data_IF_010118424569
#
_entry.id   IF_010118424569
#
_cell.length_a   1.000
_cell.length_b   1.000
_cell.length_c   1.000
_cell.angle_alpha   90.00
_cell.angle_beta   90.00
_cell.angle_gamma   90.00
#
_symmetry.space_group_name_H-M   'P 1'
#
loop_
_entity.id
_entity.type
_entity.pdbx_description
1 polymer ?
#
# COMPACT_ATOMS: atom_id res chain seq x y z
N UNK A 1 12.88 -1.58 -20.57
CA UNK A 1 11.92 -2.67 -19.81
C UNK A 1 11.14 -2.05 -18.88
N UNK A 2 9.86 -2.01 -18.85
CA UNK A 2 8.49 -0.94 -18.15
C UNK A 2 9.09 -1.37 -16.74
N UNK A 3 8.74 0.02 -15.83
CA UNK A 3 9.52 0.14 -14.47
C UNK A 3 8.37 0.92 -13.53
N UNK A 4 7.74 0.82 -12.44
CA UNK A 4 7.01 1.10 -11.76
C UNK A 4 7.49 1.56 -10.40
N UNK A 5 7.18 2.68 -10.09
CA UNK A 5 7.28 3.09 -8.28
C UNK A 5 6.20 3.17 -8.05
N UNK A 6 5.61 2.62 -6.95
CA UNK A 6 4.22 2.55 -6.34
C UNK A 6 5.03 3.73 -5.17
N UNK A 7 3.94 4.39 -4.73
CA UNK A 7 4.08 5.31 -3.54
C UNK A 7 2.56 5.55 -2.36
N UNK A 8 3.03 4.82 -1.33
CA UNK A 8 2.20 4.90 -0.46
C UNK A 8 1.91 5.42 1.01
N UNK A 9 0.85 6.23 1.56
CA UNK A 9 0.64 6.96 2.60
C UNK A 9 0.63 6.32 3.81
N UNK A 10 1.47 6.22 5.07
CA UNK A 10 1.53 5.36 6.07
C UNK A 10 0.78 5.72 6.77
N UNK A 11 -0.14 5.08 7.59
CA UNK A 11 -1.43 5.07 8.02
C UNK A 11 -2.09 6.54 7.43
N UNK A 12 -2.45 7.10 6.88
CA UNK A 12 -2.57 8.32 5.97
C UNK A 12 -3.83 9.01 6.50
N UNK A 13 -4.70 8.64 7.16
CA UNK A 13 -5.96 9.05 7.88
C UNK A 13 -5.49 10.26 8.87
N UNK A 14 -4.69 8.88 9.56
CA UNK A 14 -3.81 9.30 11.26
C UNK A 14 -2.80 10.23 10.77
N UNK A 15 -2.07 10.11 9.63
CA UNK A 15 -0.94 11.18 9.77
C UNK A 15 -1.63 12.62 8.86
N UNK A 16 -2.66 12.58 8.28
CA UNK A 16 -3.66 13.86 8.24
C UNK A 16 -3.50 14.67 9.24
N UNK A 17 -4.34 13.78 10.30
CA UNK A 17 -4.55 14.84 11.45
C UNK A 17 -3.57 14.93 11.97
N UNK A 18 -2.15 14.39 12.42
CA UNK A 18 -0.58 14.54 13.15
C UNK A 18 -0.09 16.03 12.19
N UNK A 19 -0.33 16.13 10.76
CA UNK A 19 -0.04 17.93 10.26
C UNK A 19 -0.50 18.75 10.90
N UNK A 20 -2.19 18.65 11.30
CA UNK A 20 -2.04 20.18 11.91
C UNK A 20 -2.50 19.63 13.71
N UNK A 21 -1.83 18.55 14.60
CA UNK A 21 -1.93 18.67 15.87
C UNK A 21 -0.09 17.86 15.93
N UNK A 22 0.57 18.89 16.33
CA UNK A 22 1.63 18.37 16.19
C UNK A 22 2.53 17.75 17.64
N UNK A 23 1.39 17.48 18.36
CA UNK A 23 1.27 17.12 19.91
C UNK A 23 0.94 15.67 20.07
N UNK A 24 0.66 15.33 18.67
CA UNK A 24 0.51 13.77 18.45
C UNK A 24 1.43 13.20 17.75
N UNK A 25 2.52 13.46 17.72
CA UNK A 25 3.25 13.39 16.89
C UNK A 25 3.85 11.61 17.42
N UNK A 26 3.94 11.53 18.36
CA UNK A 26 4.72 10.41 19.19
C UNK A 26 3.20 9.61 19.93
N UNK A 27 2.29 10.30 20.26
CA UNK A 27 0.60 9.70 20.47
C UNK A 27 0.28 8.66 19.89
N UNK A 28 -0.50 7.71 20.33
CA UNK A 28 -1.32 6.42 19.34
C UNK A 28 -2.38 7.27 19.16
N UNK A 29 -2.58 7.17 17.49
CA UNK A 29 -3.86 7.65 16.67
C UNK A 29 -4.83 6.73 16.08
N UNK A 30 -6.10 6.85 16.15
CA UNK A 30 -6.77 5.91 15.37
C UNK A 30 -7.88 6.98 15.13
N UNK A 31 -8.34 6.93 13.76
CA UNK A 31 -9.22 7.61 12.99
C UNK A 31 -10.43 6.37 13.02
N UNK A 32 -11.80 6.88 12.88
CA UNK A 32 -12.87 5.90 12.41
C UNK A 32 -13.69 6.11 11.55
N UNK A 33 -14.52 5.43 11.57
CA UNK A 33 -15.24 5.59 9.92
C UNK A 33 -16.56 6.34 10.01
N UNK A 34 -17.10 6.70 9.06
CA UNK A 34 -18.25 7.62 9.43
C UNK A 34 -19.15 6.60 10.24
N UNK A 35 -19.90 7.85 10.92
CA UNK A 35 -20.63 7.08 12.49
C UNK A 35 -20.07 6.39 13.23
N UNK A 36 -18.52 6.74 13.40
CA UNK A 36 -17.48 6.03 14.39
C UNK A 36 -17.92 4.79 14.58
N UNK A 37 -18.58 3.83 13.79
CA UNK A 37 -18.54 2.35 14.02
C UNK A 37 -17.26 1.71 14.09
N UNK A 38 -16.50 1.92 13.47
CA UNK A 38 -15.15 0.86 14.05
C UNK A 38 -13.98 1.72 13.66
N UNK A 39 -12.47 1.25 13.61
CA UNK A 39 -10.95 2.03 13.56
C UNK A 39 -10.80 1.67 11.86
N UNK A 40 -10.81 2.14 11.03
CA UNK A 40 -10.18 2.73 9.48
C UNK A 40 -8.81 2.62 9.67
N UNK A 41 -8.35 4.00 10.24
CA UNK A 41 -6.54 3.56 10.25
C UNK A 41 -5.73 4.15 11.86
N UNK A 42 -4.63 3.59 11.57
CA UNK A 42 -4.41 3.60 13.06
C UNK A 42 -2.69 3.80 12.67
N UNK A 43 -1.88 4.28 13.74
CA UNK A 43 -1.02 4.68 13.75
C UNK A 43 -0.07 3.32 14.20
N UNK A 44 1.56 3.19 14.02
CA UNK A 44 1.91 2.09 14.28
C UNK A 44 1.86 2.36 15.99
N UNK A 45 2.02 2.78 17.02
CA UNK A 45 2.05 3.43 18.20
C UNK A 45 0.38 1.98 18.59
N UNK A 46 -0.77 2.83 17.87
CA UNK A 46 -1.81 2.09 18.05
C UNK A 46 -1.69 0.68 17.53
N UNK A 47 -1.58 0.39 16.85
CA UNK A 47 -1.44 -1.04 16.65
C UNK A 47 -0.38 -1.73 17.37
N UNK A 48 0.94 -1.59 17.86
CA UNK A 48 1.27 -2.50 19.19
C UNK A 48 0.83 -2.39 20.64
N UNK A 49 -0.82 -1.63 20.71
CA UNK A 49 -1.49 -1.92 21.80
C UNK A 49 -2.67 -3.09 21.25
N UNK A 50 -2.51 -3.44 20.03
CA UNK A 50 -3.01 -4.88 19.78
C UNK A 50 -4.62 -4.39 18.59
N UNK A 51 -4.35 -3.24 18.71
CA UNK A 51 -5.50 -3.03 17.86
C UNK A 51 -5.89 -2.88 16.56
N UNK A 52 -6.85 -3.29 16.02
CA UNK A 52 -6.29 -3.47 13.96
C UNK A 52 -7.39 -3.09 13.71
N UNK A 53 -7.46 -2.74 12.43
CA UNK A 53 -8.51 -2.16 11.54
C UNK A 53 -10.03 -2.91 11.34
N UNK A 54 -11.24 -2.15 11.49
CA UNK A 54 -12.40 -2.95 11.62
C UNK A 54 -13.08 -3.31 13.04
N UNK A 55 -11.94 -3.22 14.00
CA UNK A 55 -12.68 -3.48 15.30
C UNK A 55 -13.65 -2.11 15.87
N UNK A 56 -14.67 -2.86 16.43
CA UNK A 56 -15.69 -1.64 16.58
C UNK A 56 -15.32 -0.84 17.76
N UNK A 57 -15.55 0.06 17.73
CA UNK A 57 -15.01 1.65 18.71
C UNK A 57 -15.80 1.05 20.08
N UNK A 58 -16.74 1.08 20.23
CA UNK A 58 -17.44 0.33 22.02
C UNK A 58 -16.55 -1.07 22.14
N UNK A 59 -16.10 -1.50 21.56
CA UNK A 59 -15.21 -2.77 22.05
C UNK A 59 -13.77 -2.39 22.18
N UNK A 60 -13.37 -1.57 21.50
CA UNK A 60 -11.73 -1.13 21.97
C UNK A 60 -11.86 -0.33 23.35
N UNK A 61 -12.85 0.68 23.20
CA UNK A 61 -12.75 2.30 24.40
C UNK A 61 -11.88 2.09 25.75
N UNK A 62 -11.95 1.29 26.50
CA UNK A 62 -11.52 0.72 27.17
C UNK A 62 -9.81 0.72 26.90
N UNK A 63 -9.25 0.22 26.25
CA UNK A 63 -7.61 0.07 25.80
C UNK A 63 -7.87 1.32 25.31
N UNK A 64 -8.39 2.50 24.55
CA UNK A 64 -7.66 3.96 23.74
C UNK A 64 -8.04 4.41 25.18
N UNK A 65 -8.71 4.30 26.08
CA UNK A 65 -9.11 5.05 27.19
C UNK A 65 -7.95 5.10 27.94
N UNK A 66 -7.16 3.75 28.64
CA UNK A 66 -6.27 3.44 29.00
C UNK A 66 -4.91 3.80 29.03
N UNK A 67 -4.99 3.91 27.58
CA UNK A 67 -3.34 4.45 26.86
C UNK A 67 -3.38 5.90 25.97
N UNK A 68 -3.91 6.46 26.32
CA UNK A 68 -4.53 8.10 26.37
C UNK A 68 -4.15 7.88 24.48
N UNK A 69 -5.02 7.17 24.02
CA UNK A 69 -5.31 7.24 22.28
C UNK A 69 -6.04 8.20 22.03
N UNK A 70 -5.17 9.44 20.98
CA UNK A 70 -6.17 10.23 20.04
C UNK A 70 -7.03 9.51 19.33
N UNK A 71 -8.54 10.09 19.44
CA UNK A 71 -9.21 9.54 18.70
C UNK A 71 -10.34 10.20 18.08
N UNK A 72 -10.25 10.49 16.36
CA UNK A 72 -11.14 11.10 15.52
C UNK A 72 -12.09 10.24 14.26
N UNK A 73 -12.96 11.17 14.28
CA UNK A 73 -13.97 10.86 13.25
C UNK A 73 -13.14 11.09 12.28
N UNK A 74 -13.64 10.37 10.77
CA UNK A 74 -13.34 10.46 9.66
C UNK A 74 -13.76 11.76 9.30
N UNK A 75 -12.47 12.79 8.43
CA UNK A 75 -12.56 13.81 8.07
C UNK A 75 -12.19 14.44 6.37
N UNK A 76 -13.19 13.37 5.69
CA UNK A 76 -13.01 13.00 4.39
C UNK A 76 -12.82 14.46 3.35
N UNK A 77 -13.15 16.06 3.65
CA UNK A 77 -12.90 16.96 3.36
C UNK A 77 -10.99 17.13 3.29
N UNK A 78 -10.63 17.09 4.31
CA UNK A 78 -9.01 17.18 4.91
C UNK A 78 -8.36 15.81 4.16
N UNK A 79 -9.17 14.36 4.10
CA UNK A 79 -8.30 13.62 3.51
C UNK A 79 -7.95 13.89 2.71
N UNK A 80 -9.24 14.16 1.29
CA UNK A 80 -9.22 14.68 -0.01
C UNK A 80 -8.00 16.02 -0.67
N UNK A 81 -8.05 16.22 0.28
CA UNK A 81 -7.05 17.93 0.50
C UNK A 81 -5.44 17.42 0.26
N UNK A 82 -5.44 16.54 1.14
CA UNK A 82 -4.20 15.92 1.57
C UNK A 82 -3.72 14.89 0.77
N UNK A 83 -4.46 14.13 0.35
CA UNK A 83 -4.32 13.23 -1.42
C UNK A 83 -4.13 14.38 -2.31
N UNK A 84 -4.34 14.98 -2.69
CA UNK A 84 -4.60 16.08 -3.94
C UNK A 84 -2.80 16.81 -3.64
N UNK A 85 -2.59 17.31 -2.31
CA UNK A 85 -1.51 18.13 -2.33
C UNK A 85 0.12 16.70 -2.54
N UNK A 86 -0.94 15.52 -1.82
CA UNK A 86 0.18 14.61 -2.08
C UNK A 86 0.86 13.90 -3.33
N UNK A 87 -0.28 13.93 -4.35
CA UNK A 87 -0.54 13.46 -5.68
C UNK A 87 0.33 14.53 -6.23
N UNK A 88 -0.06 16.07 -5.97
CA UNK A 88 0.75 16.98 -6.86
C UNK A 88 2.14 16.89 -7.08
N UNK A 89 2.42 16.78 -5.41
CA UNK A 89 3.85 16.56 -5.02
C UNK A 89 4.24 15.22 -5.39
N UNK A 90 4.37 14.46 -5.60
CA UNK A 90 4.36 13.04 -6.41
C UNK A 90 4.26 13.73 -8.18
N UNK A 91 3.98 13.81 -8.80
CA UNK A 91 3.85 14.64 -9.98
C UNK A 91 4.56 15.10 -10.23
N UNK A 92 5.23 16.10 -9.73
CA UNK A 92 6.33 17.44 -9.76
C UNK A 92 7.75 16.65 -9.73
N UNK A 93 7.80 15.34 -9.41
CA UNK A 93 8.97 14.60 -9.22
C UNK A 93 9.13 13.68 -10.13
N UNK A 94 8.23 13.00 -10.78
CA UNK A 94 8.15 11.47 -12.43
C UNK A 94 7.74 12.29 -13.42
N UNK A 95 7.66 10.90 -14.24
CA UNK A 95 7.36 11.72 -15.46
C UNK A 95 5.74 11.40 -15.69
N UNK A 96 5.22 11.01 -15.07
CA UNK A 96 3.54 10.24 -15.11
C UNK A 96 3.45 9.53 -13.86
N UNK A 97 1.73 9.67 -13.32
CA UNK A 97 1.15 8.96 -11.87
C UNK A 97 -0.22 8.68 -12.67
N UNK A 98 -0.39 7.47 -12.15
CA UNK A 98 -1.85 6.94 -11.93
C UNK A 98 -1.90 6.65 -9.97
N UNK A 99 -2.44 7.81 -9.84
CA UNK A 99 -3.52 7.86 -8.39
C UNK A 99 -4.59 6.48 -8.85
N UNK A 100 -4.29 5.70 -7.66
CA UNK A 100 -5.03 4.03 -7.46
C UNK A 100 -6.12 4.36 -6.44
N UNK A 101 -5.13 4.65 -5.12
CA UNK A 101 -6.47 4.99 -4.21
C UNK A 101 -6.23 7.12 -3.44
N UNK A 102 -6.62 7.21 -2.38
CA UNK A 102 -6.34 8.54 -1.40
C UNK A 102 -5.29 8.36 -1.42
N UNK A 103 -4.67 7.33 -0.81
CA UNK A 103 -2.84 7.59 -0.39
C UNK A 103 -2.22 6.70 -0.90
N UNK A 104 -2.10 6.29 -2.12
CA UNK A 104 -1.33 5.20 -2.98
C UNK A 104 -1.28 5.57 -4.68
N UNK A 105 -0.57 5.43 -5.28
CA UNK A 105 -0.12 6.07 -6.43
C UNK A 105 0.87 4.94 -7.29
N UNK A 106 0.48 4.86 -8.78
CA UNK A 106 1.79 4.06 -9.62
C UNK A 106 2.27 5.71 -10.36
N UNK A 107 4.01 5.13 -10.30
CA UNK A 107 4.24 6.22 -11.14
C UNK A 107 5.10 5.69 -12.37
N UNK A 108 5.18 5.71 -13.70
CA UNK A 108 6.06 5.20 -14.42
C UNK A 108 7.38 6.13 -14.28
N UNK A 109 8.48 4.70 -14.05
CA UNK A 109 9.73 5.91 -13.93
C UNK A 109 10.94 4.78 -15.00
N UNK A 110 10.30 4.66 -16.15
CA UNK A 110 11.00 4.21 -17.18
C UNK A 110 11.67 4.30 -17.69
N UNK A 111 12.85 4.33 -17.84
CA UNK A 111 14.23 5.31 -18.33
C UNK A 111 14.70 5.95 -17.40
N UNK A 112 14.42 6.05 -16.25
CA UNK A 112 15.19 7.15 -15.01
C UNK A 112 16.19 6.09 -14.36
N UNK A 113 17.44 6.68 -14.42
CA UNK A 113 18.63 6.25 -14.15
C UNK A 113 18.84 5.61 -12.76
N UNK A 114 19.03 6.44 -11.24
CA UNK A 114 19.23 5.83 -10.15
C UNK A 114 17.51 6.22 -9.50
N UNK A 115 16.51 5.17 -9.45
CA UNK A 115 15.27 4.75 -9.07
C UNK A 115 15.32 4.99 -7.65
N UNK A 116 16.25 4.37 -6.98
CA UNK A 116 16.27 4.15 -5.32
C UNK A 116 16.50 5.94 -5.33
N UNK A 117 17.23 6.44 -5.38
CA UNK A 117 17.42 7.75 -5.21
C UNK A 117 15.90 8.60 -5.68
N UNK A 118 15.33 8.66 -6.48
CA UNK A 118 13.76 9.02 -7.10
C UNK A 118 13.27 8.90 -5.80
N UNK A 119 12.91 7.68 -5.76
CA UNK A 119 11.86 6.80 -4.64
C UNK A 119 12.47 7.88 -3.32
N UNK A 120 13.31 8.16 -2.81
CA UNK A 120 14.16 8.62 -1.50
C UNK A 120 13.73 10.17 -1.63
N UNK A 121 13.59 10.33 -2.73
CA UNK A 121 13.41 12.15 -3.20
C UNK A 121 12.49 12.49 -3.04
N UNK A 122 11.17 10.99 -3.86
CA UNK A 122 9.89 12.01 -3.45
C UNK A 122 9.21 11.82 -2.36
N UNK A 123 9.62 10.49 -1.48
CA UNK A 123 8.96 10.46 0.00
C UNK A 123 9.36 11.65 1.04
N UNK A 124 10.98 12.03 0.58
CA UNK A 124 11.30 13.12 1.23
C UNK A 124 10.57 14.33 1.08
N UNK A 125 10.64 14.70 -0.08
CA UNK A 125 9.48 16.10 -0.59
C UNK A 125 7.91 15.90 0.01
N UNK A 126 7.48 14.72 -0.09
CA UNK A 126 6.37 14.28 0.55
C UNK A 126 6.00 14.73 1.53
N UNK A 127 7.14 14.38 2.58
CA UNK A 127 7.21 14.38 3.95
C UNK A 127 7.70 15.64 4.17
N UNK A 128 8.36 16.66 3.91
CA UNK A 128 8.79 17.84 3.57
C UNK A 128 7.75 19.21 3.31
N UNK A 129 6.64 18.98 2.23
CA UNK A 129 6.06 19.80 1.48
C UNK A 129 4.33 19.51 2.50
N UNK A 130 3.59 18.14 2.53
CA UNK A 130 2.60 17.66 2.57
C UNK A 130 2.49 17.22 4.14
N UNK A 131 3.68 16.71 4.66
CA UNK A 131 4.22 16.39 6.25
C UNK A 131 3.32 14.92 6.21
N UNK A 132 3.04 13.97 5.40
CA UNK A 132 2.89 12.59 5.07
C UNK A 132 4.10 11.77 5.36
N UNK A 133 4.49 10.79 5.98
CA UNK A 133 5.23 9.42 5.99
C UNK A 133 4.58 8.59 4.82
N UNK A 134 5.88 8.50 3.66
CA UNK A 134 5.38 7.37 2.32
C UNK A 134 6.14 6.06 3.25
N UNK A 135 6.25 5.11 2.21
CA UNK A 135 6.74 3.86 1.56
C UNK A 135 6.78 3.91 0.27
N UNK A 136 7.81 3.69 -0.68
CA UNK A 136 8.11 3.18 -1.94
C UNK A 136 8.32 2.08 -1.93
N UNK A 137 7.93 1.56 -3.00
CA UNK A 137 8.13 0.30 -3.46
C UNK A 137 8.40 0.40 -5.15
N UNK A 138 9.18 -0.19 -5.86
CA UNK A 138 9.88 -0.50 -6.99
C UNK A 138 9.92 -1.48 -7.57
N UNK A 139 9.38 -1.58 -9.22
CA UNK A 139 9.62 -3.01 -9.84
C UNK A 139 8.93 -2.91 -11.36
N UNK A 140 8.83 -4.23 -12.04
CA UNK A 140 8.85 -4.24 -13.39
C UNK A 140 7.40 -4.13 -13.59
N UNK A 141 6.81 -4.52 -12.80
CA UNK A 141 5.13 -4.84 -12.81
C UNK A 141 4.53 -4.06 -11.51
N UNK A 142 3.12 -3.36 -11.54
CA UNK A 142 2.87 -3.02 -10.63
C UNK A 142 2.97 -3.78 -9.07
N UNK A 143 2.20 -4.69 -9.53
CA UNK A 143 2.13 -6.22 -8.33
C UNK A 143 3.44 -6.14 -7.66
N UNK A 144 4.18 -6.70 -8.60
CA UNK A 144 5.66 -6.43 -7.97
C UNK A 144 6.27 -5.28 -7.03
N UNK A 145 5.86 -3.89 -8.08
CA UNK A 145 6.44 -2.75 -7.36
C UNK A 145 5.01 -2.55 -5.86
N UNK A 146 4.10 -2.76 -6.07
CA UNK A 146 3.60 -2.95 -4.62
C UNK A 146 3.51 -3.85 -3.30
N UNK A 147 4.26 -5.13 -4.56
CA UNK A 147 4.91 -5.90 -3.43
C UNK A 147 6.58 -5.33 -2.71
N UNK A 148 7.73 -4.99 -3.28
CA UNK A 148 8.26 -4.18 -2.49
C UNK A 148 7.98 -3.00 -1.71
N UNK A 149 6.59 -2.24 -1.75
CA UNK A 149 6.30 -1.55 -1.04
C UNK A 149 5.52 -2.11 0.46
N UNK A 150 5.22 -2.95 -0.14
CA UNK A 150 5.05 -3.86 1.09
C UNK A 150 6.29 -4.38 2.18
N UNK A 151 7.19 -4.46 1.91
CA UNK A 151 8.14 -5.06 2.25
C UNK A 151 8.71 -4.11 3.21
N UNK A 152 9.07 -2.90 2.33
CA UNK A 152 9.47 -1.56 2.86
C UNK A 152 8.78 -1.10 4.00
N UNK A 153 7.24 -1.56 4.17
CA UNK A 153 6.43 -0.98 5.35
C UNK A 153 6.84 -1.93 6.51
N UNK A 154 7.13 -3.21 5.74
CA UNK A 154 7.25 -4.57 7.49
C UNK A 154 8.71 -4.35 8.00
N UNK A 155 9.36 -4.43 6.92
CA UNK A 155 10.67 -4.29 8.00
C UNK A 155 11.42 -3.04 7.04
N UNK A 156 11.98 -2.48 8.78
CA UNK A 156 12.79 -0.94 9.21
C UNK A 156 14.23 -1.12 8.13
N UNK A 157 14.40 -2.23 7.95
CA UNK A 157 15.99 -2.47 7.81
C UNK A 157 16.15 -1.68 5.79
N UNK A 158 14.84 -1.91 5.50
CA UNK A 158 14.70 -1.03 4.43
C UNK A 158 14.33 0.39 4.43
N UNK A 159 14.52 1.10 5.39
CA UNK A 159 14.27 2.57 5.79
C UNK A 159 13.29 2.79 4.95
N UNK A 160 11.79 2.48 4.37
CA UNK A 160 10.95 2.82 3.71
C UNK A 160 10.98 2.37 2.31
N UNK A 161 12.01 2.40 1.47
CA UNK A 161 12.09 2.01 0.06
C UNK A 161 12.70 0.85 -0.25
N UNK A 162 11.86 -0.16 -1.35
CA UNK A 162 12.38 -1.35 -1.87
C UNK A 162 12.43 -1.10 -3.28
N UNK A 163 13.39 -1.72 -4.09
CA UNK A 163 13.87 -1.85 -5.18
C UNK A 163 13.71 -3.47 -5.70
N UNK A 164 12.78 -3.87 -6.06
CA UNK A 164 12.70 -5.07 -6.56
C UNK A 164 14.01 -5.46 -7.51
N UNK A 165 13.97 -4.83 -8.28
CA UNK A 165 15.21 -5.24 -9.76
C UNK A 165 16.53 -5.39 -8.90
N UNK A 166 16.89 -4.47 -7.95
CA UNK A 166 18.17 -4.53 -6.77
C UNK A 166 18.03 -5.71 -6.29
N UNK A 167 17.43 -6.73 -5.89
CA UNK A 167 17.05 -8.24 -4.88
C UNK A 167 17.84 -8.88 -6.48
N UNK A 168 18.49 -9.94 -5.72
CA UNK A 168 18.90 -11.08 -6.52
C UNK A 168 17.78 -12.22 -6.72
N UNK A 169 17.74 -12.77 -7.57
CA UNK A 169 17.16 -14.21 -8.09
C UNK A 169 16.71 -15.25 -6.64
N UNK A 170 17.66 -15.09 -5.58
CA UNK A 170 17.54 -16.00 -4.45
C UNK A 170 16.19 -15.15 -3.41
N UNK A 171 16.77 -13.95 -3.51
CA UNK A 171 16.18 -12.96 -2.20
C UNK A 171 14.77 -12.28 -3.05
N UNK A 172 14.42 -12.65 -4.33
CA UNK A 172 12.98 -12.48 -5.25
C UNK A 172 12.51 -13.67 -4.66
N UNK A 173 12.36 -14.54 -4.54
CA UNK A 173 12.59 -15.89 -4.25
C UNK A 173 12.23 -16.16 -2.79
N UNK A 174 12.89 -15.96 -2.16
CA UNK A 174 13.18 -15.92 -0.66
C UNK A 174 11.66 -15.12 -0.31
N UNK A 175 11.56 -14.05 -1.05
CA UNK A 175 10.47 -12.71 -0.74
C UNK A 175 9.15 -13.56 -0.84
N UNK A 176 9.24 -13.69 -2.25
CA UNK A 176 7.22 -14.08 -2.44
C UNK A 176 7.37 -15.84 -1.84
N UNK A 177 8.49 -16.15 -1.43
CA UNK A 177 7.79 -17.34 -0.07
C UNK A 177 7.46 -17.26 1.16
N UNK A 178 8.33 -16.12 1.65
CA UNK A 178 7.37 -15.60 2.98
C UNK A 178 6.29 -14.87 2.85
N UNK A 179 5.86 -14.38 1.81
CA UNK A 179 4.62 -13.49 1.51
C UNK A 179 3.37 -14.38 1.38
N UNK A 180 2.54 -14.25 2.38
CA UNK A 180 1.02 -14.80 2.37
C UNK A 180 0.10 -14.65 0.82
N UNK A 181 -0.10 -15.79 0.18
CA UNK A 181 -1.20 -15.67 -1.09
C UNK A 181 -1.84 -14.10 -0.70
N UNK A 182 -2.95 -14.41 0.59
CA UNK A 182 -3.63 -13.50 0.32
C UNK A 182 -2.96 -11.75 0.88
N UNK A 183 -1.91 -11.50 0.91
CA UNK A 183 -1.12 -10.40 0.46
C UNK A 183 -0.48 -9.82 -0.63
N UNK A 184 -1.00 -10.96 -1.78
CA UNK A 184 -0.74 -9.99 -3.06
C UNK A 184 -2.00 -8.98 -3.62
N UNK A 185 -1.38 -7.96 -4.45
CA UNK A 185 -2.18 -7.29 -4.79
C UNK A 185 -3.50 -7.82 -5.37
N UNK A 186 -4.56 -7.42 -5.24
CA UNK A 186 -5.95 -8.13 -6.51
C UNK A 186 -6.25 -9.67 -5.70
N UNK A 187 -5.53 -10.53 -4.55
CA UNK A 187 -6.09 -11.74 -4.22
C UNK A 187 -6.85 -11.19 -2.85
N UNK A 188 -8.55 -11.14 -3.05
CA UNK A 188 -9.26 -10.63 -1.82
C UNK A 188 -9.53 -11.97 -0.79
N UNK A 189 -9.88 -11.85 0.06
CA UNK A 189 -10.24 -12.99 0.74
C UNK A 189 -10.96 -14.19 0.59
N UNK A 190 -11.95 -14.20 -0.26
CA UNK A 190 -12.85 -15.43 -0.87
C UNK A 190 -11.77 -16.03 -1.78
N UNK A 191 -10.72 -15.05 -2.65
CA UNK A 191 -9.85 -16.00 -3.61
C UNK A 191 -8.71 -16.79 -2.44
N UNK A 192 -8.06 -15.94 -1.83
CA UNK A 192 -6.96 -16.32 -0.73
C UNK A 192 -7.69 -17.70 -0.30
N UNK A 193 -8.74 -17.89 0.42
CA UNK A 193 -9.27 -19.46 0.69
C UNK A 193 -9.37 -20.27 -0.19
N UNK A 194 -10.07 -20.20 -1.15
CA UNK A 194 -9.64 -20.65 -2.36
C UNK A 194 -8.57 -21.65 -2.83
N UNK A 195 -7.62 -20.41 -2.90
CA UNK A 195 -6.04 -20.73 -2.97
C UNK A 195 -5.48 -21.46 -2.36
N UNK A 196 -5.66 -21.47 -1.06
CA UNK A 196 -4.94 -22.08 -0.16
C UNK A 196 -5.82 -23.75 0.12
N UNK A 197 -7.09 -24.48 -0.54
CA UNK A 197 -7.89 -25.72 -0.68
C UNK A 197 -7.09 -26.01 -1.70
N UNK A 198 -6.55 -25.26 -2.56
CA UNK A 198 -5.35 -25.79 -3.48
C UNK A 198 -4.13 -26.06 -2.99
N UNK A 199 -3.76 -26.06 -1.97
CA UNK A 199 -1.73 -26.30 -1.55
C UNK A 199 -1.34 -24.69 -2.18
N UNK A 200 -1.86 -23.60 -2.51
CA UNK A 200 -1.36 -22.67 -2.93
C UNK A 200 -1.36 -21.65 -1.71
N UNK A 201 -0.40 -21.12 -1.09
CA UNK A 201 -0.31 -20.72 0.29
C UNK A 201 0.47 -19.12 0.22
N UNK A 202 1.43 -19.07 -0.79
CA UNK A 202 2.25 -18.31 -0.64
C UNK A 202 2.42 -17.15 -2.02
N UNK A 203 2.65 -16.28 -2.04
CA UNK A 203 2.74 -15.86 -2.86
C UNK A 203 4.23 -16.22 -4.18
N UNK A 204 4.97 -17.17 -3.93
CA UNK A 204 5.54 -17.46 -4.90
C UNK A 204 4.91 -19.23 -5.35
N UNK A 205 4.10 -20.02 -5.00
CA UNK A 205 3.39 -21.19 -4.93
C UNK A 205 2.74 -20.32 -5.79
N UNK A 206 1.89 -19.54 -5.81
CA UNK A 206 0.57 -18.89 -7.06
C UNK A 206 1.42 -18.36 -8.12
N UNK A 207 2.55 -17.78 -7.60
CA UNK A 207 3.63 -17.07 -9.01
C UNK A 207 3.80 -18.34 -9.94
N UNK A 208 3.77 -19.66 -9.09
CA UNK A 208 4.67 -20.61 -9.90
C UNK A 208 3.49 -22.18 -10.36
N UNK A 209 2.26 -21.60 -10.20
CA UNK A 209 1.00 -22.54 -10.33
C UNK A 209 0.85 -22.49 -11.53
N UNK A 210 -0.09 -23.28 -11.95
CA UNK A 210 -0.81 -23.56 -13.45
C UNK A 210 -1.35 -22.57 -13.84
N UNK A 211 -1.12 -21.42 -14.93
CA UNK A 211 -1.73 -20.63 -15.34
C UNK A 211 -2.63 -20.87 -15.69
N UNK A 212 -3.42 -22.09 -16.52
CA UNK A 212 -4.34 -21.99 -17.36
C UNK A 212 -5.71 -22.42 -16.23
N UNK A 213 -5.20 -23.17 -14.88
CA UNK A 213 -5.66 -23.39 -13.94
C UNK A 213 -6.27 -22.66 -13.25
N UNK A 214 -5.12 -20.92 -12.79
CA UNK A 214 -5.73 -19.67 -12.05
C UNK A 214 -6.90 -19.61 -12.98
N UNK A 215 -6.67 -19.28 -14.78
CA UNK A 215 -7.47 -18.29 -15.10
C UNK A 215 -9.10 -18.99 -15.24
N UNK A 216 -8.89 -20.37 -15.33
CA UNK A 216 -9.95 -21.19 -15.57
C UNK A 216 -11.30 -20.89 -14.04
N UNK A 217 -10.07 -21.07 -12.57
CA UNK A 217 -11.29 -20.92 -11.48
C UNK A 217 -11.12 -19.65 -11.12
N UNK A 218 -10.37 -18.54 -11.26
CA UNK A 218 -10.76 -16.99 -10.83
C UNK A 218 -10.60 -16.03 -12.06
N UNK A 219 -10.70 -16.17 -12.78
CA UNK A 219 -10.65 -15.49 -14.45
C UNK A 219 -9.56 -14.73 -14.62
N UNK A 220 -9.54 -13.65 -15.71
CA UNK A 220 -8.72 -12.97 -15.83
C UNK A 220 -7.47 -11.97 -15.36
N UNK A 221 -8.00 -11.83 -14.28
CA UNK A 221 -7.83 -10.67 -13.20
C UNK A 221 -6.77 -11.42 -12.49
N UNK A 222 -7.46 -12.25 -11.85
CA UNK A 222 -6.24 -13.26 -11.28
C UNK A 222 -5.25 -13.76 -11.59
N UNK A 223 -5.28 -13.84 -13.12
CA UNK A 223 -4.31 -14.53 -13.57
C UNK A 223 -3.36 -13.63 -14.03
N UNK A 224 -3.73 -12.43 -14.45
CA UNK A 224 -2.75 -11.46 -14.55
C UNK A 224 -2.13 -11.08 -13.74
N UNK A 225 -2.47 -10.93 -12.35
CA UNK A 225 -1.90 -11.23 -11.25
C UNK A 225 -0.61 -11.63 -11.09
N UNK A 226 -0.99 -13.17 -11.44
CA UNK A 226 -0.21 -13.97 -11.13
C UNK A 226 0.85 -13.62 -12.34
N UNK A 227 1.08 -13.15 -13.56
CA UNK A 227 1.34 -12.91 -14.54
C UNK A 227 2.75 -12.10 -14.11
N UNK A 228 2.18 -10.57 -13.65
CA UNK A 228 2.85 -9.16 -13.06
C UNK A 228 4.22 -10.16 -12.05
N UNK A 229 3.55 -10.85 -10.93
CA UNK A 229 4.63 -11.60 -10.17
C UNK A 229 5.39 -12.60 -10.63
N UNK A 230 5.28 -12.48 -12.02
CA UNK A 230 6.67 -13.57 -12.55
C UNK A 230 7.18 -12.31 -13.81
N UNK A 231 6.65 -10.86 -13.43
CA UNK A 231 7.81 -9.72 -14.23
C UNK A 231 7.35 -9.28 -15.90
N UNK A 232 5.80 -10.09 -15.91
CA UNK A 232 5.10 -9.82 -17.20
C UNK A 232 4.26 -8.67 -16.91
N UNK A 233 4.38 -7.49 -17.62
CA UNK A 233 4.21 -6.16 -17.14
C UNK A 233 2.54 -6.34 -18.47
N UNK A 234 1.22 -6.84 -17.91
CA UNK A 234 0.17 -7.26 -18.28
C UNK A 234 -1.35 -5.70 -17.80
N UNK A 235 -0.93 -5.46 -16.42
CA UNK A 235 -2.09 -4.30 -15.77
C UNK A 235 -1.85 -2.89 -16.62
N UNK A 236 -2.58 -2.50 -17.61
CA UNK A 236 -1.94 -1.28 -18.44
C UNK A 236 -1.96 0.19 -17.15
N UNK A 237 -1.18 1.16 -17.71
CA UNK A 237 -0.75 2.49 -17.04
C UNK A 237 -1.48 3.47 -16.99
N UNK A 238 -2.64 3.57 -16.17
CA UNK A 238 -3.84 4.94 -16.55
C UNK A 238 -3.47 6.26 -16.21
N UNK A 239 -2.82 6.90 -16.58
CA UNK A 239 -2.18 7.76 -15.87
C UNK A 239 -3.68 8.87 -15.85
N UNK A 240 -4.74 9.16 -16.31
CA UNK A 240 -5.82 9.86 -15.95
C UNK A 240 -6.78 8.69 -14.45
N UNK A 241 -6.98 9.55 -14.08
CA UNK A 241 -7.58 9.02 -12.87
C UNK A 241 -9.18 9.04 -13.56
N UNK A 242 -9.58 7.38 -13.65
CA UNK A 242 -11.06 7.13 -13.59
C UNK A 242 -12.13 8.07 -12.90
N UNK A 243 -13.45 8.45 -13.44
CA UNK A 243 -14.38 9.13 -12.66
C UNK A 243 -14.69 8.08 -11.41
N UNK A 244 -15.04 8.16 -10.46
CA UNK A 244 -15.56 7.28 -9.32
C UNK A 244 -16.91 7.38 -9.66
N UNK A 245 -17.12 5.97 -9.97
CA UNK A 245 -18.51 5.13 -10.30
C UNK A 245 -18.88 4.46 -8.81
N UNK A 246 -18.72 4.92 -7.67
CA UNK A 246 -19.51 4.87 -6.86
C UNK A 246 -19.84 6.79 -6.37
N UNK A 247 -21.17 6.35 -6.01
CA UNK A 247 -21.59 7.55 -5.22
C UNK A 247 -21.57 6.70 -3.74
N UNK A 248 -21.52 7.55 -2.74
CA UNK A 248 -21.38 7.47 -1.08
C UNK A 248 -22.65 8.05 -1.30
#
# INVERSE_FOLDING_TARGET
MTTYLHIDGNAFYASCERVFRPDLAHRPVVVCSNNDGCLVTLTKEAKALGLKRGLPLFKVKAVLDANDVAVFSSNYELYGDMSRRMMQTIASLVPAIEPYSIDECFADVTGVADLTALADRVRSRVKQWVGIPTCAGIGPTKTLAKLADHFAKKYPAFKGTVNWNDLTAVRQTKALAVTSVGDVWGIGRQTTAALKTMGIVTAKDFRDADTGLIRRRFGVTTERTQQELRGIDCIPFEPKAKPREQLC
#
